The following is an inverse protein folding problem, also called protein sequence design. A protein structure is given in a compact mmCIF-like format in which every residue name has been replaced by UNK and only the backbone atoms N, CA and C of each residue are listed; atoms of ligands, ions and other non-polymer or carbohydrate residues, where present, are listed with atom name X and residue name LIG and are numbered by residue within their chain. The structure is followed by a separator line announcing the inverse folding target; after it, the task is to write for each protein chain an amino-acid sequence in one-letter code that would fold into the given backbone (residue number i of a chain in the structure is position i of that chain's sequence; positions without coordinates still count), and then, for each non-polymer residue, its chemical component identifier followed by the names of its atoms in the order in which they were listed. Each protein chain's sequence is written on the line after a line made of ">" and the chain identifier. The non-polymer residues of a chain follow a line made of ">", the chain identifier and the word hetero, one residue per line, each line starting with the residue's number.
data_IF_406326664625
#
_entry.id   IF_406326664625
#
_cell.length_a   1.000
_cell.length_b   1.000
_cell.length_c   1.000
_cell.angle_alpha   90.00
_cell.angle_beta   90.00
_cell.angle_gamma   90.00
#
_symmetry.space_group_name_H-M   'P 1'
#
loop_
_entity.id
_entity.type
_entity.pdbx_description
1 polymer ?
#
# COMPACT_ATOMS: atom_id res chain seq x y z
N UNK A 1 14.85 -14.56 19.35
CA UNK A 1 13.41 -14.71 19.01
C UNK A 1 12.69 -15.57 20.37
N UNK A 2 13.63 -16.77 20.76
CA UNK A 2 12.91 -17.23 21.85
C UNK A 2 12.91 -16.02 23.58
N UNK A 3 14.34 -15.79 23.62
CA UNK A 3 14.82 -14.61 24.26
C UNK A 3 13.63 -13.65 24.42
N UNK A 4 13.53 -13.00 23.35
CA UNK A 4 12.10 -11.91 23.45
C UNK A 4 11.20 -12.52 23.52
N UNK A 5 10.53 -13.71 23.32
CA UNK A 5 9.54 -14.29 23.51
C UNK A 5 8.81 -14.95 24.81
N UNK A 6 10.36 -15.07 25.90
CA UNK A 6 10.26 -14.93 27.44
C UNK A 6 10.13 -13.89 28.14
N UNK A 7 11.00 -13.10 27.60
CA UNK A 7 10.76 -11.27 28.10
C UNK A 7 9.41 -10.91 28.11
N UNK A 8 8.80 -11.05 26.67
CA UNK A 8 7.68 -10.86 26.61
C UNK A 8 6.14 -11.37 27.22
N UNK A 9 6.33 -12.38 27.84
CA UNK A 9 5.34 -13.62 27.84
C UNK A 9 5.05 -14.02 27.12
N UNK A 10 5.34 -14.07 25.81
CA UNK A 10 4.49 -14.65 24.81
C UNK A 10 4.69 -15.58 23.85
N UNK A 11 5.57 -16.60 24.45
CA UNK A 11 5.59 -18.44 24.41
C UNK A 11 4.42 -19.31 24.04
N UNK A 12 3.30 -18.53 24.71
CA UNK A 12 2.25 -19.52 24.62
C UNK A 12 1.13 -18.98 23.95
N UNK A 13 1.66 -17.72 23.01
CA UNK A 13 0.46 -17.45 22.31
C UNK A 13 0.20 -18.33 20.94
N UNK A 14 -1.34 -18.48 21.05
CA UNK A 14 -1.44 -19.49 19.53
C UNK A 14 -1.53 -18.87 18.22
N UNK A 15 -0.84 -19.10 17.26
CA UNK A 15 -0.58 -18.86 15.83
C UNK A 15 -1.71 -17.94 15.77
N UNK A 16 -3.02 -18.42 15.85
CA UNK A 16 -4.53 -17.33 15.80
C UNK A 16 -4.36 -15.86 16.09
N UNK A 17 -3.72 -16.22 17.51
CA UNK A 17 -3.30 -14.79 18.38
C UNK A 17 -2.22 -13.96 17.91
N UNK A 18 -1.32 -14.80 17.02
CA UNK A 18 -0.79 -14.30 16.59
C UNK A 18 -1.01 -13.70 15.17
N UNK A 19 -1.38 -13.79 14.08
CA UNK A 19 -2.29 -13.27 13.23
C UNK A 19 -3.16 -12.42 13.63
N UNK A 20 -3.87 -12.61 14.39
CA UNK A 20 -4.75 -11.30 14.85
C UNK A 20 -4.59 -10.17 15.20
N UNK A 21 -2.83 -9.82 15.85
CA UNK A 21 -1.95 -9.41 16.38
C UNK A 21 -1.58 -8.69 15.41
N UNK A 22 -0.79 -9.11 14.32
CA UNK A 22 -0.17 -8.68 13.00
C UNK A 22 -1.02 -8.08 12.44
N UNK A 23 -2.44 -8.70 12.02
CA UNK A 23 -3.81 -8.19 11.49
C UNK A 23 -4.02 -6.77 11.49
N UNK A 24 -4.26 -6.56 13.14
CA UNK A 24 -4.50 -5.54 13.99
C UNK A 24 -3.57 -4.68 13.65
N UNK A 25 -1.69 -4.78 14.26
CA UNK A 25 -0.99 -4.23 13.97
C UNK A 25 -0.91 -3.28 12.39
N UNK A 26 -1.22 -3.97 11.08
CA UNK A 26 -1.31 -3.10 10.09
C UNK A 26 -2.12 -2.53 10.14
N UNK A 27 -3.35 -2.71 10.28
CA UNK A 27 -4.78 -1.77 10.17
C UNK A 27 -3.82 -0.77 11.02
N UNK A 28 -3.62 -0.61 12.04
CA UNK A 28 -3.40 0.27 13.44
C UNK A 28 -2.43 1.06 12.59
N UNK A 29 -1.41 0.82 11.82
CA UNK A 29 -0.55 1.57 11.21
C UNK A 29 -0.59 2.16 9.86
N UNK A 30 -1.84 1.78 9.05
CA UNK A 30 -2.44 2.75 7.58
C UNK A 30 -3.39 3.17 8.16
N UNK A 31 -3.86 3.24 9.34
CA UNK A 31 -5.17 4.08 9.70
C UNK A 31 -4.34 5.32 10.10
N UNK A 32 -3.08 5.17 11.02
CA UNK A 32 -2.48 6.25 11.81
C UNK A 32 -1.59 7.02 10.39
N UNK A 33 -1.25 6.48 9.59
CA UNK A 33 -0.99 6.64 8.06
C UNK A 33 -2.06 7.92 7.33
N UNK A 34 -2.77 7.28 7.30
CA UNK A 34 -3.96 8.32 6.52
C UNK A 34 -4.48 9.34 7.18
N UNK A 35 -4.86 9.46 8.84
CA UNK A 35 -4.96 10.51 9.16
C UNK A 35 -4.18 11.63 9.37
N UNK A 36 -2.33 11.50 9.30
CA UNK A 36 -1.73 12.47 9.88
C UNK A 36 -0.97 12.67 8.26
N UNK A 37 -1.45 12.00 7.41
CA UNK A 37 -1.53 12.52 5.45
C UNK A 37 -2.62 13.38 5.33
N UNK A 38 -4.14 12.93 5.86
CA UNK A 38 -4.72 13.78 5.11
C UNK A 38 -5.09 14.50 6.24
N UNK A 39 -5.04 15.10 7.52
CA UNK A 39 -4.99 16.13 7.89
C UNK A 39 -5.88 17.63 7.62
N UNK A 40 -5.00 17.76 6.52
CA UNK A 40 -5.48 18.82 6.33
C UNK A 40 -6.18 19.05 4.87
N UNK A 41 -6.96 17.68 4.62
CA UNK A 41 -7.35 17.52 3.06
C UNK A 41 -9.18 16.92 3.69
N UNK A 42 -9.71 18.03 3.37
CA UNK A 42 -11.52 17.74 2.87
C UNK A 42 -11.94 16.87 2.29
N UNK A 43 -12.95 16.02 2.67
CA UNK A 43 -13.70 15.57 1.50
C UNK A 43 -12.46 14.33 0.59
N UNK A 44 -12.12 13.51 1.05
CA UNK A 44 -11.35 13.15 0.43
C UNK A 44 -11.91 11.04 0.15
N UNK A 45 -11.52 10.66 -0.98
CA UNK A 45 -12.08 9.18 -1.38
C UNK A 45 -10.28 8.55 -1.21
N UNK A 46 -11.23 7.24 -0.40
CA UNK A 46 -9.47 6.13 -0.66
C UNK A 46 -10.24 5.36 -1.88
N UNK A 47 -8.57 4.80 -2.52
CA UNK A 47 -8.74 3.85 -3.33
C UNK A 47 -7.83 2.95 -3.13
N UNK A 48 -8.47 1.35 -2.66
CA UNK A 48 -7.70 0.42 -2.18
C UNK A 48 -7.32 -0.64 -3.72
N UNK A 49 -6.40 -1.70 -3.33
CA UNK A 49 -5.63 -2.66 -4.25
C UNK A 49 -4.92 -3.29 -3.45
N UNK A 50 -4.34 -4.33 -4.50
CA UNK A 50 -4.09 -5.49 -4.14
C UNK A 50 -4.32 -6.28 -3.47
N UNK A 51 -3.54 -7.25 -2.72
CA UNK A 51 -3.94 -8.61 -1.79
C UNK A 51 -4.56 -8.60 -0.71
N UNK A 52 -4.22 -7.20 0.23
CA UNK A 52 -4.54 -6.62 1.24
C UNK A 52 -6.45 -6.86 1.31
N UNK A 53 -6.97 -5.96 0.15
CA UNK A 53 -8.03 -5.85 -0.25
C UNK A 53 -8.98 -7.30 -0.10
N UNK A 54 -8.79 -8.18 -0.02
CA UNK A 54 -9.25 -9.51 0.35
C UNK A 54 -8.99 -10.11 1.82
N UNK A 55 -8.66 -9.16 2.49
CA UNK A 55 -8.50 -9.50 4.04
C UNK A 55 -10.01 -8.48 4.61
N UNK A 56 -11.33 -9.26 4.69
CA UNK A 56 -12.50 -8.72 5.23
C UNK A 56 -12.32 -7.86 6.61
N UNK A 57 -11.53 -8.62 7.74
CA UNK A 57 -11.17 -8.25 9.18
C UNK A 57 -10.16 -6.79 9.04
N UNK A 58 -9.22 -6.53 7.58
CA UNK A 58 -8.42 -5.57 7.76
C UNK A 58 -9.44 -4.55 7.30
N UNK A 59 -9.77 -4.63 5.90
CA UNK A 59 -10.86 -3.42 5.88
C UNK A 59 -11.61 -3.04 6.58
N UNK A 60 -12.55 -4.13 7.43
CA UNK A 60 -13.16 -3.72 8.42
C UNK A 60 -12.69 -2.80 9.49
N UNK A 61 -11.59 -2.88 9.87
CA UNK A 61 -10.85 -2.30 11.13
C UNK A 61 -10.31 -1.13 10.58
N UNK A 62 -10.25 -0.79 9.06
CA UNK A 62 -9.82 0.38 8.84
C UNK A 62 -11.16 1.12 8.83
N UNK A 63 -12.09 0.53 7.72
CA UNK A 63 -13.32 1.22 7.92
C UNK A 63 -13.71 1.66 9.18
N UNK A 64 -13.86 0.84 10.06
CA UNK A 64 -14.49 1.22 11.41
C UNK A 64 -13.71 2.99 12.14
N UNK A 65 -12.30 2.28 11.68
CA UNK A 65 -11.67 3.99 12.28
C UNK A 65 -11.83 5.07 11.56
N UNK A 66 -12.38 4.87 9.84
CA UNK A 66 -12.74 5.93 9.05
C UNK A 66 -14.24 5.94 8.95
N UNK A 67 -14.84 6.35 9.85
CA UNK A 67 -16.41 5.90 9.44
C UNK A 67 -17.45 7.13 8.35
N UNK A 68 -16.63 8.15 8.39
CA UNK A 68 -16.63 9.03 6.99
C UNK A 68 -15.97 9.43 5.66
N UNK A 69 -15.00 8.66 5.67
CA UNK A 69 -14.17 8.13 4.41
C UNK A 69 -14.68 7.22 3.70
N UNK A 70 -14.76 7.64 2.08
CA UNK A 70 -15.24 6.69 1.21
C UNK A 70 -13.92 5.67 0.79
N UNK A 71 -13.69 4.59 1.39
CA UNK A 71 -12.86 3.41 0.89
C UNK A 71 -13.60 2.68 -0.12
N UNK A 72 -12.83 2.84 -1.51
CA UNK A 72 -13.76 2.12 -2.74
C UNK A 72 -11.99 1.30 -3.05
N UNK A 73 -12.31 0.31 -4.30
CA UNK A 73 -11.22 0.01 -4.91
C UNK A 73 -10.93 0.49 -6.28
N UNK A 74 -9.97 0.28 -6.80
CA UNK A 74 -9.48 0.69 -7.61
C UNK A 74 -10.52 0.32 -9.02
N UNK A 75 -11.32 -0.70 -9.10
CA UNK A 75 -12.37 -1.19 -10.02
C UNK A 75 -13.31 -0.05 -10.56
N UNK A 76 -13.51 0.55 -8.73
CA UNK A 76 -14.49 1.78 -9.43
C UNK A 76 -14.14 2.64 -10.63
N UNK A 77 -12.42 2.62 -10.85
CA UNK A 77 -11.81 3.47 -11.36
C UNK A 77 -11.57 2.69 -13.10
N UNK A 78 -12.41 1.76 -13.43
CA UNK A 78 -12.03 0.82 -14.36
C UNK A 78 -10.30 -0.13 -14.39
N UNK A 79 -10.15 0.00 -13.00
CA UNK A 79 -8.36 -0.78 -12.91
C UNK A 79 -8.78 -2.19 -12.29
N UNK A 80 -8.75 -3.42 -12.79
CA UNK A 80 -8.48 -4.39 -11.82
C UNK A 80 -7.84 -3.98 -10.38
N UNK A 81 -7.66 -4.27 -9.36
CA UNK A 81 -7.23 -3.81 -8.20
C UNK A 81 -6.07 -5.24 -8.01
N UNK A 82 -6.29 -6.15 -8.44
CA UNK A 82 -4.86 -6.94 -8.38
C UNK A 82 -4.28 -7.12 -9.40
N UNK A 83 -4.24 -6.08 -10.67
CA UNK A 83 -3.58 -6.21 -11.75
C UNK A 83 -2.97 -4.89 -11.98
N UNK A 84 -3.24 -3.69 -11.05
CA UNK A 84 -2.99 -2.23 -10.97
C UNK A 84 -1.23 -2.38 -10.94
N UNK A 85 -0.17 -3.35 -10.30
CA UNK A 85 0.98 -3.51 -10.74
C UNK A 85 1.89 -3.54 -12.02
N UNK A 86 0.98 -5.11 -12.48
CA UNK A 86 1.52 -5.34 -13.41
C UNK A 86 1.06 -3.98 -14.71
N UNK A 87 -0.22 -3.39 -14.31
CA UNK A 87 -0.08 -1.90 -15.20
C UNK A 87 1.06 -1.20 -14.95
N UNK A 88 1.10 -0.72 -13.84
CA UNK A 88 2.37 -0.05 -13.43
C UNK A 88 3.86 -0.38 -14.50
N UNK A 89 3.84 -1.75 -14.44
CA UNK A 89 5.23 -1.87 -15.03
C UNK A 89 4.93 -2.23 -16.35
N UNK A 90 3.55 -2.09 -17.06
CA UNK A 90 3.62 -1.96 -18.87
C UNK A 90 4.03 -0.41 -18.75
N UNK A 91 3.10 0.40 -17.89
CA UNK A 91 3.30 2.08 -18.49
C UNK A 91 4.72 1.99 -17.58
N UNK A 92 5.38 1.78 -16.58
CA UNK A 92 7.45 2.14 -17.03
C UNK A 92 7.77 1.87 -18.16
N UNK A 93 6.91 0.63 -19.01
CA UNK A 93 7.95 0.10 -19.97
C UNK A 93 7.88 1.01 -21.43
N UNK A 94 6.21 1.40 -20.97
CA UNK A 94 6.34 2.48 -22.29
C UNK A 94 6.96 3.86 -22.54
N UNK A 95 6.61 4.47 -20.69
CA UNK A 95 7.48 5.22 -20.42
C UNK A 95 9.08 5.30 -20.62
N UNK A 96 9.62 4.29 -20.61
CA UNK A 96 11.14 4.03 -20.73
C UNK A 96 11.53 3.66 -22.73
N UNK A 97 10.29 3.19 -23.48
CA UNK A 97 11.00 3.03 -24.79
C UNK A 97 10.06 4.90 -25.67
N UNK A 98 9.18 5.20 -24.90
CA UNK A 98 8.48 6.57 -25.96
C UNK A 98 8.47 8.06 -24.59
N UNK A 99 7.97 7.73 -23.53
CA UNK A 99 7.79 8.38 -22.52
C UNK A 99 8.74 9.78 -22.46
N UNK A 100 8.01 10.98 -22.29
CA UNK A 100 9.02 12.34 -22.10
C UNK A 100 10.14 12.20 -21.18
N UNK A 101 10.93 13.36 -20.92
CA UNK A 101 11.80 13.50 -20.03
C UNK A 101 11.05 13.56 -18.49
N UNK A 102 9.80 13.59 -18.11
CA UNK A 102 8.98 13.07 -16.98
C UNK A 102 10.19 12.59 -15.61
N UNK A 103 10.89 13.23 -14.88
CA UNK A 103 11.62 13.06 -14.11
C UNK A 103 10.80 12.94 -12.91
N UNK A 104 10.68 11.88 -12.46
CA UNK A 104 10.04 11.44 -11.01
C UNK A 104 11.04 11.99 -10.19
N UNK A 105 11.25 13.24 -10.15
CA UNK A 105 12.36 13.65 -8.63
C UNK A 105 11.52 14.76 -7.75
N UNK A 106 11.61 14.26 -6.69
CA UNK A 106 11.46 14.76 -5.38
C UNK A 106 12.70 15.39 -4.52
N UNK A 107 12.57 16.45 -5.48
CA UNK A 107 13.95 17.58 -5.28
C UNK A 107 14.09 18.20 -3.69
N UNK A 108 12.35 18.07 -2.65
CA UNK A 108 12.26 18.12 -1.36
C UNK A 108 13.12 16.77 -0.55
N UNK A 109 12.85 15.74 -1.07
CA UNK A 109 13.64 14.81 -0.34
C UNK A 109 15.06 13.80 -1.01
N UNK A 110 15.61 14.65 -1.69
CA UNK A 110 16.61 14.54 -2.40
C UNK A 110 16.37 13.39 -3.42
N UNK A 111 15.60 13.14 -4.22
CA UNK A 111 15.06 11.67 -5.02
C UNK A 111 15.40 12.52 -6.61
N UNK A 112 16.67 12.00 -7.15
CA UNK A 112 17.06 12.18 -8.20
C UNK A 112 16.23 12.43 -9.01
N UNK A 113 16.35 13.17 -10.66
CA UNK A 113 15.17 12.92 -11.52
C UNK A 113 15.72 11.66 -12.40
N UNK A 114 15.33 9.97 -12.07
CA UNK A 114 15.63 9.28 -12.65
C UNK A 114 14.76 8.75 -13.54
N UNK A 115 15.12 8.31 -14.93
CA UNK A 115 14.07 7.73 -15.97
C UNK A 115 14.49 6.49 -15.68
N UNK A 116 13.30 5.95 -15.24
CA UNK A 116 13.35 4.14 -15.13
C UNK A 116 13.43 3.32 -16.03
N UNK A 117 13.79 1.83 -15.96
CA UNK A 117 13.80 1.01 -17.12
C UNK A 117 15.15 0.45 -18.03
N UNK A 118 15.37 -0.63 -18.45
CA UNK A 118 16.26 -1.02 -19.58
C UNK A 118 15.99 -1.67 -20.63
N UNK A 119 16.42 -1.33 -21.82
CA UNK A 119 15.61 -1.93 -22.77
C UNK A 119 16.79 -3.70 -23.51
N UNK A 120 16.35 -4.55 -23.07
CA UNK A 120 16.84 -6.19 -23.63
C UNK A 120 16.31 -6.04 -25.19
N UNK A 121 17.01 -5.90 -26.03
CA UNK A 121 16.52 -6.57 -27.10
C UNK A 121 16.49 -8.16 -27.31
N UNK A 122 15.80 -8.75 -27.96
CA UNK A 122 15.30 -9.92 -28.42
C UNK A 122 16.44 -10.29 -29.62
N UNK A 123 17.42 -10.69 -29.37
CA UNK A 123 18.11 -11.49 -30.22
C UNK A 123 17.64 -12.05 -31.28
#
# INVERSE_FOLDING_TARGET
>A
LAKAQQQSGTEALSHGDIMATLNRFSADMIISAIQQTTAQLDNFVIYASGGGIHNPLLMSQIQQALPDVSIKTTADLGINPDAKEAVLFAVLANECLVGGKQKFSNAREGIPGVTMGKISFAD
#
